data_IF_684772473050
#
_entry.id   IF_684772473050
#
_cell.length_a   1.000
_cell.length_b   1.000
_cell.length_c   1.000
_cell.angle_alpha   90.00
_cell.angle_beta   90.00
_cell.angle_gamma   90.00
#
_symmetry.space_group_name_H-M   'P 1'
#
loop_
_entity.id
_entity.type
_entity.pdbx_description
1 polymer ?
#
# COMPACT_ATOMS: atom_id res chain seq x y z
N UNK A 1 0.39 -26.19 -52.10
CA UNK A 1 0.82 -25.11 -51.02
C UNK A 1 -0.08 -25.48 -49.65
N UNK A 2 -0.23 -26.59 -49.46
CA UNK A 2 -0.94 -27.06 -48.49
C UNK A 2 0.29 -27.64 -47.29
N UNK A 3 1.34 -28.06 -47.11
CA UNK A 3 1.96 -28.79 -46.33
C UNK A 3 2.63 -27.51 -45.33
N UNK A 4 2.68 -26.26 -46.04
CA UNK A 4 3.76 -25.18 -45.30
C UNK A 4 2.70 -24.62 -44.19
N UNK A 5 1.39 -24.63 -44.29
CA UNK A 5 0.30 -24.24 -43.06
C UNK A 5 0.08 -25.04 -41.61
N UNK A 6 0.32 -26.30 -42.31
CA UNK A 6 -0.11 -27.19 -41.00
C UNK A 6 1.39 -27.46 -40.23
N UNK A 7 2.23 -27.34 -40.85
CA UNK A 7 3.35 -26.94 -40.03
C UNK A 7 3.48 -25.94 -38.94
N UNK A 8 3.39 -25.18 -39.40
CA UNK A 8 2.66 -23.61 -38.96
C UNK A 8 1.72 -23.93 -37.11
N UNK A 9 0.78 -24.36 -37.95
CA UNK A 9 -0.24 -24.38 -36.61
C UNK A 9 0.23 -25.41 -35.30
N UNK A 10 1.02 -26.60 -35.89
CA UNK A 10 1.68 -27.42 -34.69
C UNK A 10 2.79 -26.99 -34.38
N UNK A 11 3.24 -26.24 -34.39
CA UNK A 11 4.38 -25.27 -33.61
C UNK A 11 3.67 -24.67 -32.94
N UNK A 12 3.02 -24.32 -33.15
CA UNK A 12 2.20 -22.70 -32.41
C UNK A 12 1.53 -23.31 -30.97
N UNK A 13 1.48 -24.73 -31.30
CA UNK A 13 0.29 -25.30 -30.17
C UNK A 13 1.33 -25.95 -29.03
N UNK A 14 2.30 -26.23 -28.80
CA UNK A 14 3.59 -27.01 -28.45
C UNK A 14 4.18 -25.56 -27.70
N UNK A 15 4.20 -24.85 -28.08
CA UNK A 15 5.18 -23.01 -27.18
C UNK A 15 4.04 -22.61 -26.43
N UNK A 16 2.35 -22.68 -26.41
CA UNK A 16 1.84 -22.27 -25.32
C UNK A 16 1.83 -23.46 -23.93
N UNK A 17 1.52 -24.55 -24.10
CA UNK A 17 1.10 -25.90 -23.04
C UNK A 17 2.92 -25.74 -22.51
N UNK A 18 3.93 -25.75 -22.83
CA UNK A 18 5.23 -25.19 -21.94
C UNK A 18 5.23 -24.13 -21.16
N UNK A 19 4.50 -22.94 -21.32
CA UNK A 19 4.26 -21.67 -20.35
C UNK A 19 3.23 -21.80 -19.54
N UNK A 20 2.19 -22.51 -19.63
CA UNK A 20 1.09 -22.05 -18.37
C UNK A 20 1.51 -23.60 -17.23
N UNK A 21 1.98 -23.98 -17.16
CA UNK A 21 2.26 -25.35 -16.38
C UNK A 21 3.88 -25.34 -15.39
N UNK A 22 4.13 -23.96 -15.68
CA UNK A 22 5.73 -23.99 -14.75
C UNK A 22 6.24 -22.66 -14.18
N UNK A 23 4.60 -21.80 -13.64
CA UNK A 23 5.19 -20.37 -13.09
C UNK A 23 4.68 -20.71 -11.56
N UNK A 24 3.58 -22.05 -11.33
CA UNK A 24 3.74 -21.39 -9.98
C UNK A 24 3.50 -22.46 -8.69
N UNK A 25 4.35 -23.48 -9.16
CA UNK A 25 4.91 -24.52 -7.94
C UNK A 25 6.46 -24.57 -7.82
N UNK A 26 7.25 -23.77 -8.43
CA UNK A 26 8.45 -23.85 -8.37
C UNK A 26 9.58 -22.80 -8.20
N UNK A 27 8.51 -21.15 -7.71
CA UNK A 27 9.30 -20.32 -7.11
C UNK A 27 9.74 -19.80 -5.54
N UNK A 28 9.00 -21.34 -5.01
CA UNK A 28 9.33 -21.08 -3.32
C UNK A 28 10.64 -22.16 -3.57
N UNK A 29 11.14 -22.87 -3.74
CA UNK A 29 12.66 -23.54 -3.52
C UNK A 29 13.74 -23.07 -4.33
N UNK A 30 13.71 -22.50 -5.56
CA UNK A 30 14.74 -22.23 -5.83
C UNK A 30 15.34 -20.52 -5.57
N UNK A 31 14.63 -19.90 -4.76
CA UNK A 31 15.27 -18.79 -4.24
C UNK A 31 16.15 -18.31 -2.97
N UNK A 32 15.87 -19.41 -2.46
CA UNK A 32 16.94 -19.19 -1.06
C UNK A 32 18.26 -19.95 -0.97
N UNK A 33 18.86 -20.33 -2.41
CA UNK A 33 20.47 -20.82 -2.36
C UNK A 33 20.80 -20.28 -3.31
N UNK A 34 20.35 -19.38 -3.90
CA UNK A 34 21.17 -17.96 -4.31
C UNK A 34 21.94 -16.52 -3.45
N UNK A 35 21.17 -16.38 -2.70
CA UNK A 35 21.46 -15.20 -2.12
C UNK A 35 22.66 -15.46 -0.76
N UNK A 36 22.40 -16.46 -0.55
CA UNK A 36 23.54 -17.20 0.76
C UNK A 36 25.09 -17.50 -0.03
N UNK A 37 25.43 -17.54 -1.29
CA UNK A 37 26.90 -17.79 -1.99
C UNK A 37 27.12 -16.30 -2.47
N UNK A 38 26.01 -15.20 -2.75
CA UNK A 38 26.90 -14.04 -3.09
C UNK A 38 27.28 -13.01 -1.55
N UNK A 39 26.32 -13.32 0.03
CA UNK A 39 26.72 -12.60 0.62
C UNK A 39 28.21 -13.29 1.21
N UNK A 40 28.44 -14.23 1.06
CA UNK A 40 29.83 -15.43 1.53
C UNK A 40 31.14 -14.49 0.33
N UNK A 41 30.63 -14.34 -0.80
CA UNK A 41 31.69 -14.31 -1.67
C UNK A 41 32.13 -12.37 -1.37
N UNK A 42 30.93 -11.53 -0.94
CA UNK A 42 31.12 -10.18 -1.03
C UNK A 42 31.81 -9.81 0.99
N UNK A 43 31.75 -11.14 1.47
CA UNK A 43 32.12 -10.59 2.94
C UNK A 43 33.81 -11.21 2.77
N UNK A 44 33.99 -12.21 1.58
CA UNK A 44 35.63 -12.63 1.32
C UNK A 44 36.34 -11.62 0.63
N UNK A 45 35.41 -10.84 -0.35
CA UNK A 45 35.96 -9.98 -1.07
C UNK A 45 36.63 -8.49 -0.07
N UNK A 46 35.48 -8.44 1.08
CA UNK A 46 35.42 -6.94 1.71
C UNK A 46 36.68 -7.34 2.71
N UNK A 47 37.11 -8.37 2.99
CA UNK A 47 38.56 -8.61 3.77
C UNK A 47 39.39 -8.44 3.05
N UNK A 48 40.00 -9.40 1.77
CA UNK A 48 40.84 -8.69 0.95
C UNK A 48 41.48 -7.38 0.25
N UNK A 49 40.24 -6.26 0.43
CA UNK A 49 40.54 -4.69 0.42
C UNK A 49 40.99 -4.70 1.80
N UNK A 50 40.87 -4.54 2.34
CA UNK A 50 41.78 -4.30 4.06
C UNK A 50 42.70 -4.57 4.21
N UNK A 51 43.29 -5.62 3.48
CA UNK A 51 44.95 -5.73 3.78
C UNK A 51 46.04 -5.07 3.04
N UNK A 52 45.06 -4.23 2.25
CA UNK A 52 46.23 -2.52 1.04
C UNK A 52 46.47 -1.30 1.62
N UNK A 53 45.82 -0.70 2.34
CA UNK A 53 46.22 -0.01 3.00
C UNK A 53 46.67 0.05 4.31
N UNK A 54 47.71 -0.06 4.47
CA UNK A 54 48.85 0.54 5.66
C UNK A 54 49.26 2.33 5.32
N UNK A 55 48.34 3.07 6.00
CA UNK A 55 49.21 4.74 6.30
C UNK A 55 50.50 4.02 7.62
N UNK A 56 51.69 4.54 6.61
CA UNK A 56 52.94 5.14 7.46
C UNK A 56 52.74 5.65 8.59
N UNK A 57 53.36 4.85 10.17
CA UNK A 57 53.72 5.68 11.17
C UNK A 57 54.05 7.70 10.88
N UNK A 58 53.78 8.03 11.62
CA UNK A 58 55.25 9.63 12.20
C UNK A 58 54.46 9.84 12.97
N UNK A 59 55.32 10.20 14.08
CA UNK A 59 55.24 10.11 15.51
C UNK A 59 55.05 11.45 16.58
N UNK A 60 54.48 11.44 17.60
CA UNK A 60 54.48 11.98 19.02
C UNK A 60 54.98 13.63 18.86
N UNK A 61 54.14 14.26 19.47
CA UNK A 61 53.92 15.33 20.25
C UNK A 61 52.71 16.25 21.16
N UNK A 62 53.45 15.33 22.50
CA UNK A 62 53.34 15.80 23.95
C UNK A 62 52.15 16.70 24.27
N UNK A 63 51.78 16.51 25.42
CA UNK A 63 51.05 17.25 26.59
C UNK A 63 50.01 17.77 26.57
N UNK A 64 48.97 18.33 27.62
CA UNK A 64 48.36 17.63 28.90
C UNK A 64 47.01 17.30 28.71
N UNK A 65 46.60 17.01 29.88
CA UNK A 65 45.29 16.64 30.32
C UNK A 65 45.06 18.10 30.77
N UNK A 66 43.62 18.91 29.82
CA UNK A 66 43.10 19.93 30.72
C UNK A 66 41.45 19.88 30.69
N UNK A 67 40.71 20.19 32.13
CA UNK A 67 39.96 20.27 32.63
C UNK A 67 38.42 20.70 31.42
N UNK A 68 37.37 19.88 32.12
CA UNK A 68 36.02 20.31 32.23
C UNK A 68 35.46 21.75 32.82
N UNK A 69 35.83 22.46 32.38
CA UNK A 69 35.16 24.11 32.31
C UNK A 69 35.76 24.90 31.20
N UNK A 70 35.04 25.84 30.59
CA UNK A 70 35.31 26.61 29.75
C UNK A 70 35.44 26.30 27.94
N UNK A 71 34.34 25.77 27.34
CA UNK A 71 33.80 26.61 26.13
C UNK A 71 32.67 27.07 26.16
N UNK A 72 32.45 28.70 26.47
CA UNK A 72 31.52 29.46 26.81
C UNK A 72 31.86 30.54 25.97
N UNK A 73 30.76 30.79 25.02
CA UNK A 73 30.90 32.18 24.41
C UNK A 73 31.75 32.05 22.94
N UNK A 74 31.25 31.67 21.84
CA UNK A 74 31.90 31.68 20.72
C UNK A 74 30.02 32.45 19.78
N UNK A 75 29.36 31.98 19.78
CA UNK A 75 27.96 32.55 19.39
C UNK A 75 27.14 34.03 20.34
N UNK A 76 27.57 34.80 20.39
CA UNK A 76 27.04 35.54 21.72
C UNK A 76 25.43 36.04 20.88
N UNK A 77 24.92 36.06 22.11
CA UNK A 77 23.07 37.54 22.20
C UNK A 77 22.38 36.47 21.31
N UNK A 78 21.56 35.99 22.40
CA UNK A 78 19.67 36.15 22.56
C UNK A 78 19.84 37.65 21.71
N UNK A 79 18.47 37.66 21.10
CA UNK A 79 17.64 38.62 20.60
C UNK A 79 16.42 37.94 20.17
N UNK A 80 14.98 37.95 21.33
CA UNK A 80 13.76 37.66 20.59
C UNK A 80 13.34 37.28 19.43
N UNK A 81 12.44 36.13 19.97
CA UNK A 81 11.16 35.85 19.73
C UNK A 81 10.42 37.11 18.51
N UNK A 82 10.45 36.66 17.01
CA UNK A 82 9.54 37.09 16.26
C UNK A 82 9.44 36.34 15.24
N UNK A 83 8.51 35.26 15.49
CA UNK A 83 7.74 34.34 14.35
C UNK A 83 7.38 35.31 13.73
N UNK A 84 8.12 35.46 12.47
CA UNK A 84 7.30 36.27 11.53
C UNK A 84 6.41 35.73 11.28
N UNK A 85 5.28 36.25 11.09
CA UNK A 85 4.13 36.25 10.77
C UNK A 85 3.44 34.97 9.52
N UNK A 86 3.44 33.91 9.41
CA UNK A 86 3.37 33.07 8.46
C UNK A 86 2.09 33.69 7.58
N UNK A 87 2.23 34.62 6.70
CA UNK A 87 1.55 34.95 5.88
C UNK A 87 0.47 34.11 5.34
N UNK A 88 -0.71 34.25 5.77
CA UNK A 88 -2.06 33.17 5.43
C UNK A 88 -2.00 34.10 4.24
N UNK A 89 -1.35 33.82 2.64
CA UNK A 89 -1.47 33.82 1.50
C UNK A 89 -2.70 32.93 1.72
N UNK A 90 -4.34 33.28 1.08
CA UNK A 90 -5.49 32.39 1.04
C UNK A 90 -4.24 31.18 0.03
N UNK A 91 -4.50 29.90 0.43
CA UNK A 91 -4.04 28.02 -0.23
C UNK A 91 -5.12 29.13 -1.64
N UNK A 92 -4.18 29.25 -2.65
CA UNK A 92 -5.06 29.83 -4.21
C UNK A 92 -6.44 28.46 -3.63
N UNK A 93 -7.90 29.50 -3.67
CA UNK A 93 -8.66 28.65 -3.68
C UNK A 93 -8.68 28.31 -5.43
N UNK A 94 -8.46 26.99 -5.74
CA UNK A 94 -8.88 25.97 -7.04
C UNK A 94 -9.91 26.61 -6.97
N UNK A 95 -10.08 27.45 -8.65
CA UNK A 95 -11.09 28.04 -8.66
C UNK A 95 -12.21 27.12 -8.45
N UNK A 96 -13.54 26.78 -7.99
CA UNK A 96 -14.51 25.74 -8.20
C UNK A 96 -15.16 26.10 -9.53
N UNK A 97 -14.41 25.42 -10.59
CA UNK A 97 -15.47 25.18 -11.67
C UNK A 97 -16.36 24.14 -11.39
N UNK A 98 -17.28 24.78 -11.00
CA UNK A 98 -18.64 23.88 -11.24
C UNK A 98 -19.01 22.99 -12.26
N UNK A 99 -17.95 22.61 -13.42
CA UNK A 99 -18.27 21.84 -14.52
C UNK A 99 -18.25 20.27 -14.11
N UNK A 100 -19.23 19.77 -14.12
CA UNK A 100 -19.36 18.25 -14.11
C UNK A 100 -18.53 17.68 -15.31
N UNK A 101 -17.85 17.40 -15.32
CA UNK A 101 -16.61 15.93 -15.54
C UNK A 101 -17.78 15.01 -16.23
N UNK A 102 -18.86 14.77 -15.29
CA UNK A 102 -19.48 13.58 -15.78
C UNK A 102 -20.16 13.74 -17.23
N UNK A 103 -20.42 14.91 -17.74
CA UNK A 103 -20.70 15.10 -18.75
C UNK A 103 -19.72 14.95 -19.97
N UNK A 104 -18.62 15.60 -19.85
CA UNK A 104 -17.27 15.25 -20.63
C UNK A 104 -16.62 14.13 -20.54
N UNK A 105 -17.03 12.44 -19.42
CA UNK A 105 -16.59 11.39 -19.25
C UNK A 105 -16.67 10.49 -20.54
N UNK A 106 -17.69 10.52 -21.46
CA UNK A 106 -18.09 9.72 -22.53
C UNK A 106 -19.79 8.65 -21.68
N UNK A 107 -19.51 8.51 -20.45
CA UNK A 107 -20.31 7.82 -19.80
C UNK A 107 -22.07 8.23 -20.30
N UNK A 108 -22.74 7.60 -20.43
CA UNK A 108 -24.23 7.61 -20.88
C UNK A 108 -24.76 8.25 -19.67
N UNK A 109 -25.56 9.06 -19.80
CA UNK A 109 -26.24 9.87 -18.75
C UNK A 109 -27.36 8.80 -18.03
N UNK A 110 -27.84 7.90 -18.26
CA UNK A 110 -28.83 6.74 -17.48
C UNK A 110 -28.02 6.54 -16.47
N UNK A 111 -26.82 6.19 -16.45
CA UNK A 111 -25.86 5.60 -15.83
C UNK A 111 -25.77 5.97 -14.68
N UNK A 112 -25.54 7.68 -14.24
CA UNK A 112 -25.98 8.40 -13.40
C UNK A 112 -27.01 8.54 -12.53
N UNK A 113 -28.30 8.39 -12.84
CA UNK A 113 -29.44 8.75 -12.48
C UNK A 113 -29.78 7.40 -11.94
N UNK A 114 -29.72 6.30 -12.35
CA UNK A 114 -30.14 4.95 -12.20
C UNK A 114 -29.32 4.60 -10.74
N UNK A 115 -28.14 4.88 -10.71
CA UNK A 115 -27.17 4.42 -9.49
C UNK A 115 -26.87 5.13 -8.71
N UNK A 116 -26.33 4.47 -7.46
CA UNK A 116 -25.72 5.36 -6.23
C UNK A 116 -24.56 4.71 -5.81
N UNK A 117 -23.40 5.30 -5.93
CA UNK A 117 -22.36 4.74 -5.22
C UNK A 117 -22.08 4.75 -3.89
N UNK A 118 -21.30 3.49 -3.54
CA UNK A 118 -21.30 3.92 -2.12
C UNK A 118 -19.86 3.98 -1.46
N UNK A 119 -19.54 4.71 -0.32
CA UNK A 119 -18.34 5.60 -0.27
C UNK A 119 -18.34 4.69 1.07
N UNK A 120 -16.85 3.81 1.68
CA UNK A 120 -16.88 3.22 2.78
C UNK A 120 -15.37 2.72 2.87
N UNK A 121 -15.07 2.30 4.12
CA UNK A 121 -13.47 1.60 4.29
C UNK A 121 -13.49 0.13 4.16
N UNK A 122 -13.34 -0.63 3.57
CA UNK A 122 -13.71 -2.05 3.71
C UNK A 122 -13.18 -2.84 5.02
N UNK A 123 -14.12 -3.64 5.42
CA UNK A 123 -14.19 -4.33 6.60
C UNK A 123 -12.82 -5.53 6.32
N UNK A 124 -12.24 -5.79 7.70
CA UNK A 124 -11.34 -6.47 7.96
C UNK A 124 -11.95 -7.91 7.55
N UNK A 125 -11.13 -9.05 6.74
CA UNK A 125 -11.29 -10.01 6.46
C UNK A 125 -11.80 -11.15 7.76
N UNK A 126 -13.07 -11.42 8.14
CA UNK A 126 -12.66 -12.37 9.47
C UNK A 126 -11.65 -13.30 9.92
N UNK A 127 -11.42 -14.02 8.80
CA UNK A 127 -11.01 -15.12 8.63
C UNK A 127 -9.15 -14.78 9.23
N UNK A 128 -8.59 -13.52 8.91
CA UNK A 128 -7.20 -13.27 8.70
C UNK A 128 -7.32 -12.16 9.67
N UNK A 129 -6.12 -12.05 10.28
CA UNK A 129 -5.97 -10.59 11.64
C UNK A 129 -5.18 -9.64 10.41
N UNK A 130 -4.64 -9.45 9.15
CA UNK A 130 -4.28 -8.58 8.98
C UNK A 130 -5.34 -7.21 8.56
N UNK A 131 -4.61 -5.78 9.07
CA UNK A 131 -5.45 -4.52 8.80
C UNK A 131 -5.15 -3.88 8.14
N UNK A 132 -4.20 -4.34 7.15
CA UNK A 132 -3.40 -3.09 5.59
C UNK A 132 -4.49 -2.96 4.97
N UNK A 133 -6.00 -3.88 4.67
CA UNK A 133 -7.17 -3.22 3.52
C UNK A 133 -7.56 -2.15 3.90
N UNK A 134 -7.81 -2.26 5.97
CA UNK A 134 -8.53 -0.92 6.18
C UNK A 134 -8.17 0.38 6.38
N UNK A 135 -7.46 0.74 5.65
CA UNK A 135 -6.75 2.04 5.71
C UNK A 135 -7.14 3.26 4.34
N UNK A 136 -8.05 2.16 3.48
CA UNK A 136 -8.18 3.44 1.80
C UNK A 136 -9.65 3.46 2.28
N UNK A 137 -9.80 4.24 1.91
CA UNK A 137 -11.67 4.58 1.46
C UNK A 137 -11.81 4.22 0.23
N UNK A 138 -12.72 3.05 0.06
CA UNK A 138 -13.64 2.58 -1.59
C UNK A 138 -14.82 3.14 -1.96
N UNK A 139 -15.04 3.46 -3.13
CA UNK A 139 -16.24 4.03 -3.88
C UNK A 139 -16.47 2.94 -5.03
N UNK A 140 -17.93 2.36 -4.34
CA UNK A 140 -18.09 1.05 -5.40
C UNK A 140 -19.58 1.28 -5.51
N UNK A 141 -20.34 0.92 -6.55
CA UNK A 141 -21.18 1.03 -7.85
C UNK A 141 -22.30 0.02 -7.28
N UNK A 142 -23.50 -0.02 -6.84
CA UNK A 142 -24.63 -0.63 -6.79
C UNK A 142 -24.30 -2.04 -7.60
N UNK A 143 -24.46 -3.24 -7.49
CA UNK A 143 -24.02 -4.29 -8.30
C UNK A 143 -25.89 -4.82 -9.21
N UNK A 144 -25.61 -5.05 -9.92
CA UNK A 144 -26.60 -5.21 -11.38
C UNK A 144 -27.32 -6.56 -11.31
N UNK A 145 -28.05 -7.13 -11.98
CA UNK A 145 -28.47 -8.91 -12.21
C UNK A 145 -27.21 -9.39 -12.84
N UNK A 146 -27.16 -10.64 -12.24
CA UNK A 146 -26.09 -11.64 -13.24
C UNK A 146 -27.09 -12.61 -13.42
N UNK A 147 -26.60 -13.64 -14.64
CA UNK A 147 -27.18 -14.42 -15.27
C UNK A 147 -26.75 -15.55 -15.78
N UNK A 148 -27.09 -17.14 -15.80
CA UNK A 148 -26.25 -17.65 -16.05
C UNK A 148 -26.29 -17.85 -17.66
N UNK A 149 -24.74 -18.02 -18.12
CA UNK A 149 -24.67 -18.07 -19.80
C UNK A 149 -25.15 -19.55 -20.34
N UNK A 150 -26.30 -19.91 -20.96
CA UNK A 150 -26.90 -21.21 -21.71
C UNK A 150 -26.00 -21.86 -22.12
N UNK A 151 -25.10 -21.66 -22.71
CA UNK A 151 -24.07 -22.67 -23.19
C UNK A 151 -23.15 -23.66 -22.06
N UNK A 152 -22.21 -22.25 -21.09
CA UNK A 152 -21.62 -23.04 -20.29
C UNK A 152 -21.48 -22.68 -18.57
N UNK A 153 -22.55 -22.18 -18.69
CA UNK A 153 -23.14 -21.89 -17.26
C UNK A 153 -22.09 -20.70 -16.53
N UNK A 154 -21.70 -20.32 -17.27
CA UNK A 154 -20.90 -18.52 -16.74
C UNK A 154 -21.74 -17.56 -16.20
N UNK A 155 -21.27 -17.07 -15.17
CA UNK A 155 -22.08 -15.73 -14.65
C UNK A 155 -21.69 -14.62 -15.95
N UNK A 156 -23.06 -14.29 -16.43
CA UNK A 156 -22.86 -13.13 -17.67
C UNK A 156 -23.97 -12.12 -17.01
N UNK A 157 -22.86 -10.52 -17.48
CA UNK A 157 -23.10 -9.39 -16.91
C UNK A 157 -23.58 -8.68 -17.81
N UNK A 158 -24.49 -7.45 -17.47
CA UNK A 158 -24.44 -6.31 -18.58
C UNK A 158 -23.87 -4.83 -18.31
N UNK A 159 -23.45 -5.07 -17.26
CA UNK A 159 -22.85 -3.91 -16.40
C UNK A 159 -21.40 -3.53 -16.33
N UNK A 160 -20.60 -2.19 -16.79
CA UNK A 160 -19.66 -2.40 -16.94
C UNK A 160 -18.99 -1.55 -15.42
N UNK A 161 -19.95 -1.08 -14.75
CA UNK A 161 -19.13 -0.82 -13.46
C UNK A 161 -18.84 -1.82 -11.94
N UNK A 162 -19.09 -3.13 -12.62
CA UNK A 162 -19.71 -3.90 -11.80
C UNK A 162 -18.61 -4.78 -11.01
N UNK A 163 -17.38 -4.12 -11.66
CA UNK A 163 -15.99 -4.60 -11.56
C UNK A 163 -14.73 -3.58 -10.95
N UNK A 164 -15.69 -1.98 -10.77
CA UNK A 164 -14.80 -1.00 -10.86
C UNK A 164 -14.37 -0.72 -9.02
N UNK A 165 -13.80 -0.37 -8.74
CA UNK A 165 -13.39 -0.48 -7.42
C UNK A 165 -12.36 0.96 -7.36
N UNK A 166 -12.87 2.23 -6.78
CA UNK A 166 -11.79 3.41 -6.80
C UNK A 166 -11.49 3.30 -5.44
N UNK A 167 -10.00 3.75 -5.34
CA UNK A 167 -9.75 3.68 -3.91
C UNK A 167 -9.15 5.16 -3.66
N UNK A 168 -9.16 5.88 -2.26
CA UNK A 168 -9.03 6.99 -2.12
C UNK A 168 -8.15 6.87 -0.50
N UNK A 169 -7.38 8.20 -0.21
CA UNK A 169 -6.88 8.32 1.05
C UNK A 169 -7.74 9.35 2.36
N UNK A 170 -8.52 9.62 1.52
CA UNK A 170 -9.22 10.60 2.68
C UNK A 170 -11.15 10.45 2.22
N UNK A 171 -11.74 10.44 3.13
CA UNK A 171 -13.02 11.04 3.02
C UNK A 171 -13.80 11.45 1.79
N UNK A 172 -13.08 12.99 2.04
CA UNK A 172 -13.20 14.02 1.64
C UNK A 172 -12.92 14.17 0.24
N UNK A 173 -11.74 14.04 -0.29
CA UNK A 173 -11.52 13.35 -1.68
C UNK A 173 -12.55 12.11 -2.20
N UNK A 174 -13.00 11.43 -1.63
CA UNK A 174 -13.97 10.27 -2.25
C UNK A 174 -15.11 11.49 -2.69
N UNK A 175 -15.91 12.05 -1.87
CA UNK A 175 -16.76 13.00 -1.85
C UNK A 175 -16.71 14.01 -2.94
N UNK A 176 -15.59 14.60 -2.70
CA UNK A 176 -15.32 15.65 -3.86
C UNK A 176 -15.06 14.60 -5.37
N UNK A 177 -14.78 13.63 -5.79
CA UNK A 177 -14.81 12.85 -6.68
C UNK A 177 -16.35 12.54 -7.23
N UNK A 178 -17.25 12.18 -6.03
CA UNK A 178 -18.60 11.42 -6.42
C UNK A 178 -19.37 12.67 -6.91
N UNK A 179 -19.14 13.75 -6.44
CA UNK A 179 -19.68 15.51 -6.75
C UNK A 179 -19.49 15.93 -8.43
N UNK A 180 -17.97 16.25 -8.46
CA UNK A 180 -17.54 16.53 -9.68
C UNK A 180 -17.97 15.53 -10.63
N UNK A 181 -17.91 13.97 -10.68
CA UNK A 181 -18.79 13.41 -11.78
C UNK A 181 -19.96 13.24 -11.87
N UNK A 182 -20.94 13.84 -10.80
CA UNK A 182 -22.43 14.08 -10.54
C UNK A 182 -23.22 12.64 -10.09
N UNK A 183 -22.17 11.76 -9.42
CA UNK A 183 -22.73 10.01 -8.76
C UNK A 183 -23.36 10.78 -7.59
N UNK A 184 -24.97 10.48 -7.36
CA UNK A 184 -25.31 9.79 -6.24
C UNK A 184 -24.87 9.17 -5.13
N UNK A 185 -24.89 9.55 -4.03
CA UNK A 185 -23.55 9.05 -3.68
C UNK A 185 -24.39 8.61 -1.90
N UNK A 186 -23.94 7.20 -0.88
CA UNK A 186 -24.10 7.26 0.48
C UNK A 186 -23.01 6.74 0.78
N UNK A 187 -22.37 7.69 1.92
CA UNK A 187 -21.48 7.44 3.02
C UNK A 187 -21.47 6.57 3.98
N UNK A 188 -20.76 5.73 4.31
CA UNK A 188 -20.76 4.84 5.41
C UNK A 188 -19.84 5.46 6.23
N UNK A 189 -20.00 5.62 7.43
CA UNK A 189 -18.31 5.57 8.33
C UNK A 189 -17.52 4.80 8.72
N UNK A 190 -16.71 4.71 9.17
CA UNK A 190 -15.86 3.74 9.46
C UNK A 190 -15.69 3.51 10.98
N UNK A 191 -15.89 2.48 11.15
CA UNK A 191 -16.30 1.82 12.48
C UNK A 191 -14.72 1.84 13.39
N UNK A 192 -14.30 2.22 13.76
CA UNK A 192 -12.09 1.76 14.72
C UNK A 192 -12.76 0.75 15.54
N UNK A 193 -11.82 -0.57 15.36
CA UNK A 193 -11.73 -1.56 16.62
C UNK A 193 -11.61 -0.88 17.76
N UNK A 194 -12.17 -0.99 18.64
CA UNK A 194 -11.65 -0.53 20.32
C UNK A 194 -10.51 -1.30 20.78
N UNK A 195 -9.50 -0.54 21.75
CA UNK A 195 -8.61 -0.91 21.90
C UNK A 195 -9.12 -1.53 23.62
N UNK A 196 -8.98 -2.43 23.66
CA UNK A 196 -8.91 -3.31 24.77
C UNK A 196 -7.27 -3.83 25.52
N UNK A 197 -7.04 -3.07 26.97
CA UNK A 197 -6.11 -3.40 27.66
C UNK A 197 -5.86 -5.13 27.61
N UNK A 198 -5.00 -6.04 27.53
CA UNK A 198 -4.87 -7.02 27.77
C UNK A 198 -3.75 -7.53 29.14
N UNK A 199 -4.04 -7.93 30.31
CA UNK A 199 -2.86 -8.16 30.77
C UNK A 199 -2.61 -9.30 30.89
N UNK A 200 -1.55 -10.11 30.64
CA UNK A 200 -1.36 -11.81 30.51
C UNK A 200 -1.91 -12.22 32.18
N UNK A 201 -1.16 -11.26 33.66
CA UNK A 201 -1.33 -11.94 35.04
C UNK A 201 -2.90 -11.68 35.00
N UNK A 202 -3.99 -11.64 34.39
CA UNK A 202 -5.40 -11.63 34.66
C UNK A 202 -5.61 -13.05 34.31
N UNK A 203 -5.18 -13.66 33.42
CA UNK A 203 -5.62 -15.01 33.13
C UNK A 203 -4.84 -16.15 34.30
N UNK A 204 -4.52 -15.60 35.42
CA UNK A 204 -4.41 -16.59 36.43
C UNK A 204 -4.26 -15.40 38.16
N UNK A 205 -5.63 -14.95 37.89
CA UNK A 205 -6.01 -14.45 39.56
C UNK A 205 -6.76 -15.25 40.25
N UNK A 206 -5.99 -15.42 41.40
CA UNK A 206 -6.76 -16.10 42.74
C UNK A 206 -8.27 -15.33 43.23
N UNK A 207 -8.73 -14.52 42.90
CA UNK A 207 -10.54 -14.53 42.89
C UNK A 207 -11.06 -13.68 42.21
N UNK A 208 -10.72 -13.77 40.96
CA UNK A 208 -11.35 -12.95 39.84
C UNK A 208 -11.67 -14.06 39.03
N UNK A 209 -12.95 -14.12 38.46
CA UNK A 209 -13.53 -15.10 37.20
C UNK A 209 -12.74 -15.11 35.58
N UNK A 210 -11.82 -14.17 36.07
CA UNK A 210 -10.74 -14.02 34.38
C UNK A 210 -10.08 -15.57 34.04
N UNK A 211 -9.82 -16.47 35.16
CA UNK A 211 -8.71 -17.25 35.53
C UNK A 211 -8.97 -18.42 34.10
N UNK A 212 -8.13 -18.69 33.25
CA UNK A 212 -8.11 -19.58 32.26
C UNK A 212 -8.19 -20.77 32.92
N UNK A 213 -8.59 -21.64 32.69
CA UNK A 213 -8.18 -22.95 33.26
C UNK A 213 -7.38 -24.18 32.75
N UNK A 214 -7.20 -23.57 31.24
CA UNK A 214 -5.85 -24.21 29.99
C UNK A 214 -5.49 -23.46 29.43
N UNK A 215 -3.85 -23.57 28.93
CA UNK A 215 -3.32 -22.36 28.19
C UNK A 215 -2.85 -23.52 26.74
#
# INVERSE_FOLDING_TARGET
MSCLIAVSYHLHQQIEKVNLNKSESCWNTFASNRITGLMILASILMNLLKSIVQPLRINLFSIPQRTLFDIQNVWGRTSVDTQKPIDSSPLAEIPRQDESIGALSGVPSDMFKERRCRIFVSARNAMQSGTNNTKKWKVEWDTKERWENPLMGWTSSSDPHSSVVVEFGSKEDAIIYCERMGYKYEVVESTPTPYFKKIYGANFSWNKKTRVTTK
#
